data_IF_083776217055
#
_entry.id   IF_083776217055
#
_cell.length_a   1.000
_cell.length_b   1.000
_cell.length_c   1.000
_cell.angle_alpha   90.00
_cell.angle_beta   90.00
_cell.angle_gamma   90.00
#
_symmetry.space_group_name_H-M   'P 1'
#
loop_
_entity.id
_entity.type
_entity.pdbx_description
1 polymer ?
#
# COMPACT_ATOMS: atom_id res chain seq x y z
N UNK A 1 10.16 29.23 18.24
CA UNK A 1 9.21 28.53 17.29
C UNK A 1 10.54 28.19 16.72
N UNK A 2 10.41 26.96 16.19
CA UNK A 2 11.53 26.53 15.69
C UNK A 2 11.10 24.95 15.55
N UNK A 3 10.92 24.80 13.93
CA UNK A 3 10.87 23.77 12.90
C UNK A 3 11.87 22.88 13.14
N UNK A 4 11.27 21.10 13.70
CA UNK A 4 11.89 20.44 13.03
C UNK A 4 12.45 20.15 11.49
N UNK A 5 13.17 20.54 10.82
CA UNK A 5 13.30 20.64 9.74
C UNK A 5 13.91 18.90 9.30
N UNK A 6 13.61 18.22 9.01
CA UNK A 6 14.40 16.63 8.23
C UNK A 6 14.10 17.16 7.19
N UNK A 7 15.47 17.59 6.99
CA UNK A 7 16.08 17.97 5.71
C UNK A 7 16.69 16.83 4.72
N UNK A 8 16.02 15.89 4.20
CA UNK A 8 16.67 15.41 3.26
C UNK A 8 16.48 15.44 2.08
N UNK A 9 18.41 15.74 1.88
CA UNK A 9 18.64 16.37 0.48
C UNK A 9 19.14 14.87 -0.17
N UNK A 10 18.29 14.57 -1.79
CA UNK A 10 18.93 13.61 -2.25
C UNK A 10 19.20 13.90 -3.24
N UNK A 11 20.59 14.06 -3.16
CA UNK A 11 21.24 14.28 -4.62
C UNK A 11 21.48 12.88 -5.14
N UNK A 12 20.55 12.97 -6.32
CA UNK A 12 20.64 11.66 -7.81
C UNK A 12 21.50 12.99 -8.62
N UNK A 13 23.29 12.07 -8.54
CA UNK A 13 24.30 12.23 -9.00
C UNK A 13 24.04 11.02 -10.60
N UNK A 14 23.62 11.35 -11.76
CA UNK A 14 23.23 10.41 -13.08
C UNK A 14 24.75 10.20 -13.20
N UNK A 15 25.55 9.54 -13.18
CA UNK A 15 26.76 8.92 -14.11
C UNK A 15 26.64 8.50 -15.23
N UNK A 16 26.41 9.02 -16.00
CA UNK A 16 26.29 7.92 -17.73
C UNK A 16 27.53 7.18 -18.13
N UNK A 17 27.44 5.92 -17.46
CA UNK A 17 28.13 4.77 -18.26
C UNK A 17 27.80 3.51 -18.11
N UNK A 18 27.03 3.17 -18.48
CA UNK A 18 26.52 2.11 -18.64
C UNK A 18 26.52 1.34 -20.23
N UNK A 19 27.27 0.72 -20.29
CA UNK A 19 27.98 0.26 -21.63
C UNK A 19 26.28 -0.53 -22.51
N UNK A 20 25.67 -0.43 -23.55
CA UNK A 20 25.00 -0.78 -23.91
C UNK A 20 24.87 -2.07 -24.29
N UNK A 21 24.31 -2.92 -23.42
CA UNK A 21 23.99 -4.45 -24.03
C UNK A 21 22.98 -4.14 -25.01
N UNK A 22 22.95 -4.91 -25.97
CA UNK A 22 22.08 -5.01 -27.38
C UNK A 22 20.77 -5.66 -26.57
N UNK A 23 19.85 -5.28 -26.83
CA UNK A 23 18.32 -6.15 -26.83
C UNK A 23 17.96 -5.27 -28.42
N UNK A 24 18.05 -5.85 -29.54
CA UNK A 24 17.63 -5.89 -30.53
C UNK A 24 16.70 -6.90 -30.72
N UNK A 25 15.68 -5.94 -31.26
CA UNK A 25 13.92 -7.23 -31.85
C UNK A 25 12.96 -7.10 -30.77
N UNK A 26 12.10 -6.12 -31.04
CA UNK A 26 10.49 -5.78 -31.34
C UNK A 26 10.43 -4.65 -31.65
N UNK A 27 10.56 -4.36 -32.97
CA UNK A 27 9.72 -3.04 -33.45
C UNK A 27 8.38 -4.10 -34.34
N UNK A 28 7.67 -3.83 -33.23
CA UNK A 28 6.10 -4.16 -34.08
C UNK A 28 5.23 -3.15 -34.14
N UNK A 29 4.74 -2.00 -35.05
CA UNK A 29 4.00 -0.84 -34.41
C UNK A 29 2.70 -0.96 -33.84
N UNK A 30 2.36 -0.14 -32.71
CA UNK A 30 1.24 0.17 -31.99
C UNK A 30 0.16 0.02 -33.07
N UNK A 31 -0.55 -0.85 -33.43
CA UNK A 31 -1.79 -0.31 -34.47
C UNK A 31 -3.12 -0.36 -32.89
N UNK A 32 -3.14 1.46 -33.05
CA UNK A 32 -4.21 1.77 -32.05
C UNK A 32 -5.36 1.70 -33.69
N UNK A 33 -5.92 1.06 -32.66
CA UNK A 33 -7.64 -0.28 -33.16
C UNK A 33 -8.47 0.94 -32.48
N UNK A 34 -9.12 2.05 -33.21
CA UNK A 34 -10.28 2.54 -32.65
C UNK A 34 -11.70 1.37 -32.78
N UNK A 35 -12.81 1.86 -32.23
CA UNK A 35 -13.68 0.95 -31.54
C UNK A 35 -14.50 0.27 -33.14
N UNK A 36 -14.41 1.54 -33.85
CA UNK A 36 -15.16 0.72 -35.33
C UNK A 36 -13.93 -0.14 -36.59
N UNK A 37 -12.97 0.22 -36.08
CA UNK A 37 -11.84 -0.77 -37.05
C UNK A 37 -11.90 -2.30 -36.11
N UNK A 38 -12.34 -2.52 -34.73
CA UNK A 38 -12.55 -3.58 -34.12
C UNK A 38 -13.66 -4.20 -34.42
N UNK A 39 -14.85 -3.50 -34.37
CA UNK A 39 -16.16 -4.23 -34.99
C UNK A 39 -16.18 -4.54 -36.83
N UNK A 40 -15.61 -3.66 -37.52
CA UNK A 40 -15.44 -4.60 -38.83
C UNK A 40 -14.70 -5.96 -38.88
N UNK A 41 -13.23 -6.04 -38.32
CA UNK A 41 -12.82 -7.24 -38.23
C UNK A 41 -13.35 -8.05 -37.99
N UNK A 42 -14.03 -8.46 -36.55
CA UNK A 42 -14.67 -9.16 -36.05
C UNK A 42 -16.02 -9.84 -37.08
N UNK A 43 -16.40 -8.95 -37.98
CA UNK A 43 -17.67 -9.89 -38.63
C UNK A 43 -17.32 -10.21 -39.83
N UNK A 44 -15.80 -10.51 -40.31
CA UNK A 44 -15.39 -11.30 -41.66
C UNK A 44 -14.34 -12.38 -41.05
N UNK A 45 -14.67 -12.93 -40.01
CA UNK A 45 -14.08 -14.37 -39.73
C UNK A 45 -14.86 -15.71 -39.23
N UNK A 46 -16.36 -15.42 -39.93
CA UNK A 46 -17.03 -16.56 -39.41
C UNK A 46 -16.72 -18.02 -40.49
N UNK A 47 -15.32 -18.51 -40.56
CA UNK A 47 -14.78 -19.65 -40.37
C UNK A 47 -13.03 -19.85 -40.13
N UNK A 48 -13.37 -20.48 -38.88
CA UNK A 48 -11.37 -20.49 -38.27
C UNK A 48 -11.37 -21.08 -36.97
N UNK A 49 -12.12 -21.51 -36.58
CA UNK A 49 -11.71 -22.56 -35.18
C UNK A 49 -10.89 -23.13 -35.97
N UNK A 50 -9.64 -23.06 -35.29
CA UNK A 50 -8.02 -23.74 -34.47
C UNK A 50 -7.32 -22.59 -34.89
N UNK A 51 -6.76 -21.79 -33.53
CA UNK A 51 -5.60 -21.05 -32.99
C UNK A 51 -5.84 -20.21 -32.27
N UNK A 52 -6.52 -20.87 -31.03
CA UNK A 52 -6.35 -19.97 -29.06
C UNK A 52 -5.94 -21.09 -28.22
N UNK A 53 -4.90 -20.72 -28.30
CA UNK A 53 -3.98 -21.46 -26.52
C UNK A 53 -3.66 -19.79 -26.07
N UNK A 54 -3.10 -18.92 -26.45
CA UNK A 54 -2.94 -17.95 -26.15
C UNK A 54 -3.40 -16.47 -24.98
N UNK A 55 -5.17 -16.82 -25.44
CA UNK A 55 -5.82 -15.60 -24.98
C UNK A 55 -6.36 -16.22 -23.72
N UNK A 56 -6.14 -17.14 -23.76
CA UNK A 56 -6.64 -17.95 -22.10
C UNK A 56 -6.12 -17.64 -21.07
N UNK A 57 -5.09 -17.12 -21.25
CA UNK A 57 -3.96 -16.24 -19.72
C UNK A 57 -4.50 -14.86 -19.28
N UNK A 58 -4.55 -13.90 -20.39
CA UNK A 58 -5.41 -13.10 -19.44
C UNK A 58 -6.74 -12.96 -19.17
N UNK A 59 -7.84 -13.70 -19.45
CA UNK A 59 -8.83 -14.08 -18.79
C UNK A 59 -8.74 -15.15 -17.41
N UNK A 60 -8.10 -15.79 -16.89
CA UNK A 60 -7.62 -16.08 -15.88
C UNK A 60 -7.56 -15.53 -14.51
N UNK A 61 -8.05 -14.63 -14.80
CA UNK A 61 -7.45 -13.08 -13.81
C UNK A 61 -9.24 -12.86 -13.01
N UNK A 62 -10.43 -13.15 -14.04
CA UNK A 62 -11.77 -13.11 -13.34
C UNK A 62 -11.86 -14.05 -13.65
N UNK A 63 -12.01 -15.71 -12.70
CA UNK A 63 -12.69 -16.57 -12.76
C UNK A 63 -14.06 -16.19 -11.95
N UNK A 64 -14.52 -15.39 -11.89
CA UNK A 64 -15.83 -14.81 -11.05
C UNK A 64 -16.94 -13.73 -12.25
N UNK A 65 -18.08 -14.01 -12.16
CA UNK A 65 -18.93 -13.48 -13.03
C UNK A 65 -19.07 -11.62 -12.42
N UNK A 66 -19.05 -11.34 -13.81
CA UNK A 66 -18.89 -9.80 -13.65
C UNK A 66 -20.29 -9.20 -12.99
N UNK A 67 -20.84 -9.53 -11.96
CA UNK A 67 -21.69 -9.53 -10.84
C UNK A 67 -21.40 -9.96 -9.56
N UNK A 68 -20.23 -10.87 -9.48
CA UNK A 68 -19.35 -11.18 -8.61
C UNK A 68 -18.99 -9.88 -7.13
N UNK A 69 -19.43 -9.62 -6.46
CA UNK A 69 -18.22 -9.07 -5.64
C UNK A 69 -17.15 -9.09 -5.14
N UNK A 70 -16.38 -8.74 -5.03
CA UNK A 70 -14.99 -8.98 -4.22
C UNK A 70 -15.18 -8.46 -3.10
N UNK A 71 -15.16 -9.67 -2.25
CA UNK A 71 -14.97 -9.82 -0.57
C UNK A 71 -13.41 -9.11 -0.16
N UNK A 72 -14.08 -8.34 0.73
CA UNK A 72 -12.88 -7.49 1.34
C UNK A 72 -12.53 -7.79 3.10
N UNK A 73 -12.03 -7.81 3.51
CA UNK A 73 -11.65 -7.90 4.79
C UNK A 73 -10.21 -7.22 5.10
N UNK A 74 -10.66 -6.23 6.65
CA UNK A 74 -9.90 -5.04 6.41
C UNK A 74 -8.69 -5.62 7.78
N UNK A 75 -7.69 -5.76 7.87
CA UNK A 75 -7.10 -5.63 9.12
C UNK A 75 -6.19 -4.29 9.43
N UNK A 76 -6.30 -3.91 10.70
CA UNK A 76 -6.25 -2.61 11.38
C UNK A 76 -7.56 -1.81 11.09
N UNK A 77 -8.30 -1.18 11.69
CA UNK A 77 -9.59 -0.21 11.21
C UNK A 77 -9.80 0.86 12.01
N UNK A 78 -8.59 1.56 12.77
CA UNK A 78 -8.18 2.51 13.53
C UNK A 78 -7.81 3.58 12.46
N UNK A 79 -9.05 4.87 12.62
CA UNK A 79 -8.14 5.87 11.82
C UNK A 79 -8.37 5.52 10.54
N UNK A 80 -7.04 5.55 9.99
CA UNK A 80 -6.87 4.96 8.49
C UNK A 80 -6.99 3.82 7.86
N UNK A 81 -7.50 2.80 8.62
CA UNK A 81 -7.93 1.73 8.07
C UNK A 81 -9.70 2.12 8.23
N UNK A 82 -10.11 2.67 8.96
CA UNK A 82 -11.64 2.74 8.97
C UNK A 82 -11.92 4.03 7.44
N UNK A 83 -10.98 4.68 7.06
CA UNK A 83 -10.95 5.66 6.45
C UNK A 83 -11.26 4.79 4.97
N UNK A 84 -9.88 4.21 4.65
CA UNK A 84 -10.17 2.84 3.61
C UNK A 84 -11.22 1.81 3.28
N UNK A 85 -11.48 1.90 4.84
CA UNK A 85 -13.16 0.26 4.68
C UNK A 85 -14.44 1.76 3.94
N UNK A 86 -14.20 2.29 4.63
CA UNK A 86 -15.17 3.75 4.06
C UNK A 86 -15.06 4.10 2.34
N UNK A 87 -14.04 3.94 1.97
CA UNK A 87 -14.14 4.62 0.46
C UNK A 87 -14.39 3.05 -0.03
N UNK A 88 -13.45 1.73 0.22
CA UNK A 88 -13.93 0.55 -0.15
C UNK A 88 -15.39 0.37 -0.46
N UNK A 89 -16.13 0.72 0.66
CA UNK A 89 -17.37 0.17 0.82
C UNK A 89 -18.50 1.47 -0.43
N UNK A 90 -18.18 2.38 -0.99
CA UNK A 90 -18.30 3.13 -2.26
C UNK A 90 -18.36 2.43 -3.49
N UNK A 91 -17.27 1.03 -3.54
CA UNK A 91 -17.23 0.85 -4.81
C UNK A 91 -17.82 -0.36 -5.16
N UNK A 92 -18.92 -0.31 -6.64
CA UNK A 92 -20.44 -1.19 -6.38
C UNK A 92 -19.97 -2.28 -6.64
N UNK A 93 -18.48 -2.96 -7.00
CA UNK A 93 -18.67 -4.29 -6.62
C UNK A 93 -17.75 -4.95 -5.72
N UNK A 94 -17.88 -3.45 -4.32
CA UNK A 94 -16.21 -4.65 -3.60
C UNK A 94 -17.84 -4.56 -2.08
N UNK A 95 -17.57 -4.98 -1.27
CA UNK A 95 -17.90 -5.68 -0.09
C UNK A 95 -16.73 -5.67 0.98
N UNK A 96 -17.13 -4.88 2.37
CA UNK A 96 -16.08 -5.25 3.44
C UNK A 96 -17.24 -6.21 4.00
N UNK A 97 -16.80 -7.38 3.78
CA UNK A 97 -17.03 -8.34 4.49
C UNK A 97 -16.52 -9.09 6.03
N UNK A 98 -15.63 -8.35 6.25
CA UNK A 98 -15.00 -8.87 7.72
C UNK A 98 -13.91 -7.35 8.16
N UNK A 99 -14.25 -7.58 9.59
CA UNK A 99 -13.17 -6.22 10.15
C UNK A 99 -12.19 -7.07 11.19
N UNK A 100 -10.96 -6.62 11.14
CA UNK A 100 -10.13 -7.44 11.73
C UNK A 100 -9.12 -6.14 12.43
N UNK A 101 -9.60 -6.41 13.92
CA UNK A 101 -8.72 -5.64 14.68
C UNK A 101 -8.70 -5.87 16.05
N UNK A 102 -7.48 -5.97 16.63
CA UNK A 102 -7.45 -6.21 18.40
C UNK A 102 -7.72 -5.45 19.03
N UNK A 103 -8.28 -4.30 18.93
CA UNK A 103 -9.02 -3.26 19.77
C UNK A 103 -10.52 -3.85 19.73
N UNK A 104 -11.07 -4.37 20.46
CA UNK A 104 -12.64 -4.67 20.40
C UNK A 104 -13.70 -3.71 20.50
N UNK A 105 -13.39 -2.64 20.59
CA UNK A 105 -14.15 -1.09 20.79
C UNK A 105 -14.05 -0.47 19.28
N UNK A 106 -12.59 -0.76 18.80
CA UNK A 106 -12.15 -0.59 17.23
C UNK A 106 -13.37 -1.37 16.19
N UNK A 107 -13.22 -2.43 16.45
CA UNK A 107 -14.18 -3.45 15.74
C UNK A 107 -15.76 -2.83 15.98
N UNK A 108 -16.17 -3.01 16.97
CA UNK A 108 -17.58 -2.79 17.54
C UNK A 108 -18.17 -1.50 16.53
N UNK A 109 -17.55 -0.45 16.58
CA UNK A 109 -17.46 0.93 16.01
C UNK A 109 -17.43 1.20 14.44
N UNK A 110 -16.07 0.50 13.91
CA UNK A 110 -16.08 0.44 12.22
C UNK A 110 -17.45 -0.56 11.47
N UNK A 111 -17.73 -1.65 12.45
CA UNK A 111 -18.89 -2.73 11.75
C UNK A 111 -19.81 -1.62 12.32
N UNK A 112 -20.74 -0.82 13.31
CA UNK A 112 -21.52 -0.39 13.11
C UNK A 112 -21.63 1.11 11.67
N UNK A 113 -20.31 1.89 11.63
CA UNK A 113 -20.01 2.69 10.73
C UNK A 113 -20.48 2.22 9.48
N UNK A 114 -19.73 1.30 8.78
CA UNK A 114 -20.00 0.13 7.92
C UNK A 114 -21.39 -0.31 7.54
N UNK A 115 -22.23 -1.23 8.41
CA UNK A 115 -23.66 -1.18 8.62
C UNK A 115 -24.66 -0.10 8.33
N UNK A 116 -24.08 1.22 8.85
CA UNK A 116 -24.89 2.33 8.78
C UNK A 116 -24.81 2.85 7.12
N UNK A 117 -23.59 2.74 6.49
CA UNK A 117 -23.39 3.07 5.31
C UNK A 117 -23.79 2.38 4.32
N UNK A 118 -23.61 0.98 3.83
CA UNK A 118 -23.82 -0.06 3.17
C UNK A 118 -25.23 -0.98 3.68
N UNK A 119 -26.19 -0.87 4.67
CA UNK A 119 -26.94 -1.84 5.05
C UNK A 119 -26.25 -3.30 5.11
N UNK A 120 -25.03 -3.74 5.33
CA UNK A 120 -24.68 -4.98 5.36
C UNK A 120 -23.66 -5.16 6.74
N UNK A 121 -23.64 -6.00 7.40
CA UNK A 121 -23.01 -6.04 9.06
C UNK A 121 -21.46 -6.59 8.41
N UNK A 122 -20.49 -6.16 8.65
CA UNK A 122 -19.23 -7.43 8.40
C UNK A 122 -18.95 -8.04 10.21
N UNK A 123 -18.20 -9.53 9.72
CA UNK A 123 -18.06 -9.75 10.53
C UNK A 123 -16.59 -9.78 11.49
N UNK A 124 -17.03 -9.47 13.07
CA UNK A 124 -15.81 -8.86 13.48
C UNK A 124 -14.55 -10.06 14.13
N UNK A 125 -13.34 -10.10 13.56
CA UNK A 125 -12.61 -10.47 14.08
C UNK A 125 -11.15 -10.32 14.82
N UNK A 126 -10.58 -10.86 15.54
CA UNK A 126 -9.70 -9.89 16.39
C UNK A 126 -8.07 -10.71 16.06
N UNK A 127 -8.13 -11.92 15.38
CA UNK A 127 -6.77 -12.33 14.80
C UNK A 127 -6.57 -12.83 13.56
N UNK A 128 -6.05 -11.88 13.03
CA UNK A 128 -5.81 -12.06 11.30
C UNK A 128 -5.73 -13.29 10.57
N UNK A 129 -4.76 -14.65 11.50
CA UNK A 129 -4.99 -15.56 10.94
C UNK A 129 -6.39 -16.52 10.74
N UNK A 130 -7.43 -16.14 11.62
CA UNK A 130 -9.06 -16.45 11.22
C UNK A 130 -9.67 -15.59 10.46
N UNK A 131 -9.17 -14.64 10.06
CA UNK A 131 -9.46 -13.81 9.26
C UNK A 131 -8.74 -14.34 7.36
N UNK A 132 -7.96 -14.99 7.30
CA UNK A 132 -7.28 -15.71 6.58
C UNK A 132 -8.00 -16.97 6.20
N UNK A 133 -8.36 -17.59 7.06
CA UNK A 133 -8.96 -18.92 6.85
C UNK A 133 -10.41 -18.78 6.28
N UNK A 134 -11.14 -17.54 5.51
CA UNK A 134 -12.29 -17.85 5.50
C UNK A 134 -12.20 -17.46 3.94
N UNK A 135 -12.87 -18.50 3.33
CA UNK A 135 -13.06 -19.01 1.95
C UNK A 135 -13.25 -17.74 0.96
N UNK A 136 -14.24 -17.12 1.24
CA UNK A 136 -15.25 -16.36 0.70
C UNK A 136 -14.40 -15.00 0.39
N UNK A 137 -13.13 -14.53 1.31
CA UNK A 137 -12.58 -13.38 0.81
C UNK A 137 -11.49 -13.62 0.05
N UNK A 138 -11.05 -12.52 -0.68
CA UNK A 138 -10.93 -12.54 -2.05
C UNK A 138 -9.39 -11.47 -1.78
N UNK A 139 -9.80 -10.57 -1.26
CA UNK A 139 -9.08 -8.84 -0.82
C UNK A 139 -8.75 -8.99 0.88
N UNK A 140 -7.15 -8.60 0.92
CA UNK A 140 -6.88 -8.29 2.09
C UNK A 140 -6.84 -6.74 2.41
N UNK A 141 -7.43 -5.83 3.12
CA UNK A 141 -6.45 -4.23 2.86
C UNK A 141 -5.78 -4.18 4.45
N UNK A 142 -4.70 -4.08 4.57
CA UNK A 142 -3.86 -3.90 5.73
C UNK A 142 -3.57 -2.61 6.05
N UNK A 143 -4.05 -1.93 7.10
CA UNK A 143 -3.79 -0.68 7.46
C UNK A 143 -3.10 -1.04 9.32
N UNK A 144 -2.63 -1.88 9.55
CA UNK A 144 -2.35 -2.12 11.50
C UNK A 144 -0.99 -1.31 10.98
N UNK A 145 -0.14 -1.34 11.95
CA UNK A 145 1.27 -0.61 12.44
C UNK A 145 2.15 -1.33 11.22
N UNK A 146 3.41 -0.43 10.83
CA UNK A 146 4.36 -1.11 10.44
C UNK A 146 4.77 -2.22 10.22
N UNK A 147 5.20 -2.55 11.48
CA UNK A 147 5.80 -4.10 11.75
C UNK A 147 4.13 -4.98 11.38
N UNK A 148 3.45 -4.80 10.99
CA UNK A 148 2.74 -6.14 10.47
C UNK A 148 2.53 -6.03 9.11
N UNK A 149 3.03 -4.86 8.32
CA UNK A 149 2.21 -4.80 6.76
C UNK A 149 3.08 -5.62 6.31
N UNK A 150 4.64 -6.24 6.05
CA UNK A 150 4.99 -7.39 5.38
C UNK A 150 4.95 -8.85 5.84
N UNK A 151 4.72 -9.10 6.82
CA UNK A 151 4.49 -10.63 7.73
C UNK A 151 2.53 -10.44 7.34
N UNK A 152 1.55 -9.58 7.69
CA UNK A 152 0.56 -9.55 7.18
C UNK A 152 0.36 -10.06 5.48
N UNK A 153 0.93 -9.57 4.86
CA UNK A 153 1.35 -9.08 3.30
C UNK A 153 1.34 -10.99 2.78
N UNK A 154 2.55 -11.27 3.30
CA UNK A 154 2.99 -12.95 3.08
C UNK A 154 1.95 -13.94 3.20
N UNK A 155 1.70 -13.75 4.76
CA UNK A 155 0.39 -14.74 4.75
C UNK A 155 -0.76 -14.67 4.31
N UNK A 156 -1.22 -13.30 3.97
CA UNK A 156 -2.19 -12.85 2.90
C UNK A 156 -1.98 -14.13 0.82
N UNK A 157 -0.48 -13.77 0.89
CA UNK A 157 -1.03 -13.98 -0.51
C UNK A 157 -0.28 -16.00 -0.25
N UNK A 158 -0.19 -16.52 0.67
CA UNK A 158 -0.18 -17.68 0.72
C UNK A 158 -1.08 -18.15 1.23
N UNK A 159 -2.40 -17.58 1.52
CA UNK A 159 -3.56 -17.62 2.56
C UNK A 159 -4.57 -18.12 0.52
N UNK A 160 -3.47 -17.54 -0.40
CA UNK A 160 -4.53 -17.14 -1.76
C UNK A 160 -5.41 -16.27 -1.74
N UNK A 161 -5.40 -14.91 -1.19
CA UNK A 161 -5.68 -13.49 -1.02
C UNK A 161 -4.67 -12.40 -1.65
N UNK A 162 -5.86 -11.53 -2.04
CA UNK A 162 -5.01 -10.20 -2.96
C UNK A 162 -4.84 -9.25 -1.61
N UNK A 163 -3.62 -8.50 -1.93
CA UNK A 163 -3.51 -7.88 -0.48
C UNK A 163 -3.52 -6.26 -1.32
N UNK A 164 -3.83 -4.94 -0.44
CA UNK A 164 -3.99 -3.57 -0.58
C UNK A 164 -3.26 -3.53 1.09
N UNK A 165 -1.87 -3.02 1.32
CA UNK A 165 -1.30 -2.93 2.20
C UNK A 165 -1.00 -1.01 2.12
N UNK A 166 -1.16 -0.66 3.38
CA UNK A 166 -0.22 0.70 3.56
C UNK A 166 1.01 1.04 3.26
N UNK A 167 1.01 2.14 3.18
CA UNK A 167 2.98 2.90 3.53
C UNK A 167 2.67 2.82 4.81
N UNK A 168 4.99 2.73 4.89
CA UNK A 168 5.13 1.88 3.90
C UNK A 168 5.23 0.37 3.81
N UNK A 169 4.97 -0.42 2.58
CA UNK A 169 4.67 -1.83 2.54
C UNK A 169 5.44 -2.59 3.68
N UNK A 170 6.84 -2.29 3.88
CA UNK A 170 7.11 -2.89 5.14
C UNK A 170 7.71 -2.75 6.30
N UNK A 171 9.00 -2.73 7.32
CA UNK A 171 9.10 -2.11 8.25
C UNK A 171 10.77 -1.95 7.97
N UNK A 172 11.65 -2.75 6.97
CA UNK A 172 12.97 -3.07 6.41
C UNK A 172 12.68 -3.59 5.05
N UNK A 173 14.11 -3.20 4.21
CA UNK A 173 14.25 -3.72 3.33
C UNK A 173 13.73 -5.19 3.03
N UNK A 174 14.76 -6.26 4.09
CA UNK A 174 14.36 -7.29 3.42
C UNK A 174 13.13 -7.88 3.76
N UNK A 175 12.10 -7.70 4.53
CA UNK A 175 10.77 -7.86 4.91
C UNK A 175 10.07 -7.37 3.16
N UNK A 176 10.75 -6.29 2.65
CA UNK A 176 9.97 -6.07 1.19
C UNK A 176 10.15 -7.00 0.50
N UNK A 177 11.30 -7.14 0.01
CA UNK A 177 11.90 -8.22 -0.72
C UNK A 177 10.95 -9.82 -0.48
N UNK A 178 10.83 -9.83 0.89
CA UNK A 178 10.21 -11.03 0.87
C UNK A 178 8.66 -11.16 0.74
N UNK A 179 7.93 -9.78 0.92
CA UNK A 179 6.60 -9.10 0.10
C UNK A 179 6.67 -9.91 -1.33
N UNK A 180 7.33 -8.76 -1.84
CA UNK A 180 7.81 -9.29 -3.15
C UNK A 180 7.72 -10.84 -3.69
N UNK A 181 8.51 -11.60 -3.32
CA UNK A 181 8.84 -12.80 -3.28
C UNK A 181 7.18 -13.37 -3.07
N UNK A 182 6.84 -13.46 -1.81
CA UNK A 182 5.53 -14.09 -2.05
C UNK A 182 4.89 -13.37 -2.65
N UNK A 183 4.54 -12.13 -3.43
CA UNK A 183 3.57 -11.91 -4.31
C UNK A 183 3.59 -12.73 -5.50
N UNK A 184 4.78 -13.39 -6.30
CA UNK A 184 5.01 -13.79 -7.30
C UNK A 184 5.11 -15.04 -7.08
N UNK A 185 5.57 -15.73 -5.54
CA UNK A 185 5.69 -17.45 -5.71
C UNK A 185 3.79 -17.55 -5.49
N UNK A 186 3.29 -16.99 -4.96
CA UNK A 186 1.71 -17.47 -4.76
C UNK A 186 0.60 -16.59 -5.91
N UNK A 187 1.08 -16.05 -6.97
CA UNK A 187 0.44 -15.42 -8.04
C UNK A 187 -0.65 -14.69 -7.29
N UNK A 188 -0.10 -13.96 -6.53
CA UNK A 188 -1.13 -12.51 -5.67
C UNK A 188 -1.14 -11.18 -6.06
N UNK A 189 -2.14 -10.29 -6.59
CA UNK A 189 -1.88 -9.06 -6.32
C UNK A 189 -1.52 -8.25 -5.12
N UNK A 190 -0.59 -7.40 -5.04
CA UNK A 190 -0.24 -6.75 -3.85
C UNK A 190 0.15 -5.20 -4.42
N UNK A 191 -1.15 -4.34 -3.80
CA UNK A 191 -0.67 -3.08 -4.30
C UNK A 191 -0.31 -1.90 -2.97
N UNK A 192 0.54 -1.51 -3.27
CA UNK A 192 0.75 0.09 -1.73
C UNK A 192 0.02 0.69 -1.66
N UNK A 193 -0.35 1.42 -0.84
CA UNK A 193 -1.05 2.46 -0.41
C UNK A 193 -0.46 3.91 -1.13
N UNK A 194 -0.24 4.27 -2.22
CA UNK A 194 0.33 5.52 -2.46
C UNK A 194 -0.54 6.40 -3.16
N UNK A 195 -1.63 6.83 -2.46
CA UNK A 195 -2.52 7.75 -2.46
C UNK A 195 -2.16 9.23 -3.12
N UNK A 196 -1.01 9.96 -3.03
CA UNK A 196 -0.73 10.89 -3.97
C UNK A 196 -0.25 10.85 -5.55
N UNK A 197 -0.50 9.24 -6.10
CA UNK A 197 -0.33 9.09 -7.49
C UNK A 197 -1.81 8.79 -7.95
N UNK A 198 -2.87 9.03 -7.01
CA UNK A 198 -3.94 8.94 -7.18
C UNK A 198 -4.42 10.76 -7.52
N UNK A 199 -4.26 11.31 -7.09
CA UNK A 199 -4.17 12.95 -7.28
C UNK A 199 -4.36 13.41 -8.43
N UNK A 200 -5.18 13.98 -9.40
CA UNK A 200 -5.35 14.06 -10.68
C UNK A 200 -3.92 15.46 -11.24
N UNK A 201 -4.31 16.02 -10.03
CA UNK A 201 -3.04 18.01 -10.18
C UNK A 201 -2.00 16.99 -10.18
N UNK A 202 -1.68 15.77 -9.14
CA UNK A 202 -0.36 15.60 -9.14
C UNK A 202 0.46 14.58 -10.46
N UNK A 203 -0.83 13.64 -11.11
CA UNK A 203 -0.82 12.88 -11.96
C UNK A 203 -0.81 13.88 -12.94
N UNK A 204 -1.19 15.33 -13.04
CA UNK A 204 -0.92 16.38 -14.40
C UNK A 204 0.53 16.89 -14.29
N UNK A 205 0.71 17.32 -13.08
CA UNK A 205 1.76 18.02 -12.75
C UNK A 205 3.37 17.03 -13.34
N UNK A 206 2.89 15.66 -12.47
CA UNK A 206 4.27 14.90 -13.13
C UNK A 206 4.36 14.68 -14.61
N UNK A 207 3.45 14.65 -15.60
CA UNK A 207 2.76 14.40 -16.98
C UNK A 207 3.78 15.58 -17.66
N UNK A 208 3.54 16.75 -17.37
CA UNK A 208 3.84 18.30 -17.55
C UNK A 208 5.72 18.19 -17.72
N UNK A 209 6.20 18.36 -16.31
CA UNK A 209 7.31 17.58 -15.87
C UNK A 209 7.92 16.60 -16.87
N UNK A 210 7.92 15.56 -17.47
CA UNK A 210 8.12 14.75 -18.49
C UNK A 210 7.95 15.06 -19.70
N UNK A 211 6.93 15.80 -19.78
CA UNK A 211 6.68 16.53 -21.65
C UNK A 211 7.68 17.94 -21.51
N UNK A 212 8.92 18.10 -20.51
CA UNK A 212 9.82 19.44 -20.51
C UNK A 212 8.91 20.58 -20.38
N UNK A 213 8.20 20.82 -19.69
CA UNK A 213 7.33 21.98 -19.02
C UNK A 213 8.65 23.07 -18.97
N UNK A 214 9.53 22.74 -18.16
CA UNK A 214 10.59 23.10 -16.95
C UNK A 214 11.82 22.75 -17.93
N UNK A 215 11.85 22.21 -18.71
CA UNK A 215 13.00 21.84 -19.94
C UNK A 215 13.58 20.47 -18.84
N UNK A 216 14.70 19.74 -18.84
CA UNK A 216 15.20 18.76 -18.13
C UNK A 216 15.32 18.91 -16.56
N UNK A 217 14.44 18.43 -15.83
CA UNK A 217 14.16 17.78 -14.62
C UNK A 217 15.52 17.14 -13.91
N UNK A 218 16.55 17.90 -13.09
CA UNK A 218 17.80 16.91 -12.27
C UNK A 218 17.80 17.43 -10.89
N UNK A 219 16.62 17.99 -10.44
CA UNK A 219 16.66 18.14 -8.89
C UNK A 219 15.31 18.78 -8.72
N UNK A 220 15.26 17.67 -7.38
CA UNK A 220 13.69 18.11 -6.79
C UNK A 220 14.07 18.14 -4.77
N UNK A 221 13.13 18.97 -4.12
CA UNK A 221 13.36 19.10 -2.91
C UNK A 221 12.25 19.01 -2.20
N UNK A 222 11.82 17.70 -1.14
CA UNK A 222 10.85 17.43 -0.55
C UNK A 222 10.75 18.28 0.96
N UNK A 223 9.93 18.29 1.48
CA UNK A 223 10.11 19.06 2.90
C UNK A 223 8.65 18.85 3.63
N UNK A 224 8.98 18.32 5.29
CA UNK A 224 7.60 18.41 5.85
C UNK A 224 7.73 18.70 6.95
N UNK A 225 6.96 20.10 7.39
CA UNK A 225 7.02 20.71 8.25
C UNK A 225 5.51 20.93 9.56
N UNK A 226 5.35 19.93 9.55
CA UNK A 226 4.10 19.65 10.50
C UNK A 226 4.83 19.84 12.38
N UNK A 227 4.65 20.65 13.10
CA UNK A 227 4.95 20.67 14.13
C UNK A 227 4.72 19.15 14.87
N UNK A 228 5.27 18.36 15.29
CA UNK A 228 5.02 17.63 16.71
C UNK A 228 5.03 17.74 17.74
N UNK A 229 4.26 17.65 18.23
CA UNK A 229 4.39 17.78 19.78
C UNK A 229 5.39 16.57 20.58
N UNK A 230 5.46 16.44 21.89
CA UNK A 230 5.57 15.46 22.55
C UNK A 230 5.11 14.47 23.18
N UNK A 231 5.28 13.23 22.91
CA UNK A 231 4.79 12.14 23.41
C UNK A 231 4.68 11.80 24.69
N UNK A 232 5.73 12.71 25.56
CA UNK A 232 5.65 12.28 26.73
C UNK A 232 6.70 11.78 27.14
N UNK A 233 6.53 10.95 28.70
CA UNK A 233 7.42 9.92 29.17
C UNK A 233 6.65 8.95 29.37
N UNK A 234 6.19 7.78 29.02
CA UNK A 234 5.24 6.37 29.03
C UNK A 234 5.81 5.93 30.58
N UNK A 235 4.26 5.47 31.04
CA UNK A 235 4.18 4.48 32.30
C UNK A 235 4.18 3.03 31.91
N UNK A 236 5.20 1.98 32.67
CA UNK A 236 4.76 0.69 31.63
C UNK A 236 3.11 0.57 32.87
N UNK A 237 2.50 -0.05 31.99
CA UNK A 237 0.67 -0.33 32.57
C UNK A 237 0.45 -1.47 32.23
N UNK A 238 -0.72 -2.20 32.79
CA UNK A 238 -1.56 -3.15 32.04
C UNK A 238 -2.27 -2.42 30.87
N UNK A 239 -2.29 -3.13 29.79
CA UNK A 239 -2.61 -2.94 28.51
C UNK A 239 -4.50 -3.31 29.30
N UNK A 240 -5.22 -2.48 28.37
CA UNK A 240 -6.69 -1.81 28.32
C UNK A 240 -7.58 -3.09 28.15
N UNK A 241 -8.60 -3.71 28.93
CA UNK A 241 -8.98 -4.75 28.57
C UNK A 241 -9.18 -5.04 27.41
N UNK A 242 -9.63 -4.01 26.25
CA UNK A 242 -10.62 -4.08 24.77
C UNK A 242 -9.14 -4.61 24.28
N UNK A 243 -8.12 -4.47 24.08
CA UNK A 243 -7.10 -4.48 23.25
C UNK A 243 -5.84 -5.76 23.81
N UNK A 244 -6.41 -6.40 22.83
CA UNK A 244 -5.36 -8.11 22.83
C UNK A 244 -3.54 -7.21 22.48
N UNK A 245 -3.11 -7.25 23.38
CA UNK A 245 -1.65 -6.77 23.06
C UNK A 245 -0.86 -7.54 22.33
N UNK A 246 -0.55 -8.90 22.63
CA UNK A 246 -0.06 -9.86 22.62
C UNK A 246 -0.10 -9.58 20.51
N UNK A 247 -1.41 -10.09 20.15
CA UNK A 247 -1.66 -9.71 19.25
C UNK A 247 -1.16 -8.76 18.18
N UNK A 248 -1.25 -7.46 19.33
CA UNK A 248 -1.06 -6.26 18.57
C UNK A 248 0.84 -6.59 18.32
N UNK A 249 1.60 -6.80 19.43
CA UNK A 249 2.90 -6.64 19.26
C UNK A 249 3.29 -8.01 17.82
N UNK A 250 2.43 -8.50 17.79
CA UNK A 250 2.55 -9.60 16.58
C UNK A 250 4.30 -10.28 16.39
N UNK A 251 4.64 -10.36 15.18
CA UNK A 251 5.83 -10.80 15.16
C UNK A 251 7.21 -9.71 15.48
N UNK A 252 6.89 -8.50 16.22
CA UNK A 252 7.84 -8.09 16.86
C UNK A 252 8.35 -8.73 18.46
N UNK A 253 9.37 -8.32 18.81
CA UNK A 253 10.42 -8.56 20.12
C UNK A 253 9.35 -8.32 21.10
N UNK A 254 8.74 -8.55 22.00
CA UNK A 254 7.92 -8.44 22.89
C UNK A 254 8.11 -7.38 23.99
N UNK A 255 7.92 -6.07 24.30
CA UNK A 255 7.66 -5.25 25.30
C UNK A 255 6.44 -5.07 26.02
N UNK A 256 6.60 -4.45 27.30
CA UNK A 256 5.61 -4.32 28.42
C UNK A 256 4.84 -2.75 27.52
N UNK A 257 3.19 -3.01 27.93
CA UNK A 257 2.72 -1.86 27.84
C UNK A 257 3.31 -0.77 28.36
N UNK A 258 3.10 0.50 27.62
CA UNK A 258 3.64 1.52 27.48
C UNK A 258 2.04 2.66 27.30
N UNK A 259 1.44 3.36 28.54
CA UNK A 259 0.55 4.21 28.17
C UNK A 259 0.37 5.16 27.16
N UNK A 260 1.30 5.97 26.50
CA UNK A 260 1.59 6.56 25.34
C UNK A 260 1.76 6.17 24.04
N UNK A 261 1.87 4.65 24.00
CA UNK A 261 1.81 3.40 22.56
C UNK A 261 0.37 3.61 21.64
N UNK A 262 -0.19 3.69 21.66
CA UNK A 262 -1.43 3.40 21.03
C UNK A 262 -2.67 4.24 21.51
N UNK A 263 -3.08 4.80 20.01
CA UNK A 263 -3.26 4.28 18.68
C UNK A 263 -2.18 4.82 17.57
N UNK A 264 -1.64 5.82 17.81
CA UNK A 264 -0.47 6.65 17.27
C UNK A 264 0.83 6.53 17.68
N UNK A 265 0.89 6.93 18.88
CA UNK A 265 2.55 6.53 19.49
C UNK A 265 3.12 6.03 18.56
N UNK A 266 3.24 4.80 18.38
CA UNK A 266 3.60 3.62 17.89
C UNK A 266 4.71 3.85 17.09
N UNK A 267 4.32 4.75 15.77
CA UNK A 267 5.25 5.37 14.35
C UNK A 267 6.78 5.79 15.60
N UNK A 268 6.65 6.39 16.51
CA UNK A 268 7.98 6.77 17.10
C UNK A 268 9.07 5.91 17.58
N UNK A 269 8.63 4.69 17.94
CA UNK A 269 8.81 3.34 18.93
C UNK A 269 9.59 2.52 17.90
N UNK A 270 10.70 2.43 17.82
CA UNK A 270 11.52 1.48 16.85
C UNK A 270 11.03 -0.16 16.82
N UNK A 271 10.68 -0.67 17.36
CA UNK A 271 10.28 -2.18 17.59
C UNK A 271 8.97 -2.01 16.48
N UNK A 272 8.33 -1.09 16.42
CA UNK A 272 6.48 -0.88 15.97
C UNK A 272 6.87 0.27 14.65
N UNK A 273 7.58 1.35 14.37
CA UNK A 273 7.32 2.22 13.58
C UNK A 273 8.95 2.63 12.69
N UNK A 274 8.78 3.29 11.64
CA UNK A 274 9.76 3.39 11.40
C UNK A 274 10.06 5.06 11.11
N UNK A 275 9.49 5.64 12.10
CA UNK A 275 9.00 7.29 12.37
C UNK A 275 8.72 8.36 11.62
N UNK A 276 9.05 9.50 11.33
CA UNK A 276 8.50 10.41 10.30
C UNK A 276 9.60 10.54 8.95
N UNK A 277 10.34 9.29 9.17
CA UNK A 277 11.06 9.36 7.35
C UNK A 277 10.46 8.53 7.02
N UNK A 278 9.63 7.44 7.22
CA UNK A 278 8.75 6.64 6.69
C UNK A 278 7.12 7.24 6.64
N UNK A 279 6.70 7.45 7.89
CA UNK A 279 5.63 7.92 7.66
C UNK A 279 5.17 9.19 6.68
N UNK A 280 5.76 9.93 7.24
CA UNK A 280 5.88 11.22 5.56
C UNK A 280 6.56 10.84 4.89
N UNK A 281 7.50 11.17 4.81
CA UNK A 281 9.00 10.89 3.82
C UNK A 281 8.98 9.84 2.98
N UNK A 282 7.70 8.68 2.82
CA UNK A 282 7.49 7.85 1.79
C UNK A 282 6.56 8.55 0.53
N UNK A 283 6.13 9.51 1.24
CA UNK A 283 5.21 10.49 0.32
C UNK A 283 5.64 11.33 -0.40
N UNK A 284 6.97 12.02 -0.08
CA UNK A 284 7.69 13.20 -0.41
C UNK A 284 8.51 12.51 -1.56
N UNK A 285 8.79 11.32 -1.20
CA UNK A 285 10.15 10.79 -1.80
C UNK A 285 8.97 9.80 -3.02
N UNK A 286 8.23 9.23 -2.78
CA UNK A 286 7.60 8.39 -4.13
C UNK A 286 7.25 9.94 -5.19
N UNK A 287 7.05 11.10 -4.61
CA UNK A 287 6.33 11.93 -5.48
C UNK A 287 8.03 12.38 -6.49
N UNK A 288 8.96 12.55 -5.42
CA UNK A 288 10.25 13.00 -6.48
C UNK A 288 10.72 12.19 -6.83
N UNK A 289 10.28 10.89 -6.69
CA UNK A 289 11.18 10.14 -7.78
C UNK A 289 10.57 9.87 -9.01
N UNK A 290 8.79 10.16 -9.14
CA UNK A 290 8.18 10.04 -10.03
C UNK A 290 8.47 11.16 -11.02
N UNK A 291 8.47 12.33 -10.14
CA UNK A 291 8.71 13.61 -11.01
C UNK A 291 9.83 13.94 -11.66
N UNK A 292 11.51 13.26 -11.04
CA UNK A 292 12.43 13.08 -11.78
C UNK A 292 12.44 11.82 -12.64
N UNK A 293 11.48 10.78 -12.94
CA UNK A 293 11.79 9.78 -13.44
C UNK A 293 12.62 8.75 -13.56
N UNK A 294 13.22 8.28 -11.77
CA UNK A 294 14.20 7.65 -11.50
C UNK A 294 13.79 6.63 -10.59
N UNK A 295 14.61 5.54 -10.71
CA UNK A 295 13.97 4.28 -9.83
C UNK A 295 14.73 4.58 -8.39
N UNK A 296 16.32 3.73 -7.89
CA UNK A 296 16.64 4.20 -7.26
C UNK A 296 18.00 5.11 -6.98
N UNK A 297 17.94 5.62 -5.69
CA UNK A 297 19.35 6.36 -5.56
C UNK A 297 20.49 5.53 -5.38
N UNK A 298 21.77 6.11 -6.14
CA UNK A 298 23.17 5.50 -5.79
C UNK A 298 23.69 5.57 -4.42
N UNK A 299 23.04 6.89 -3.89
CA UNK A 299 23.59 7.31 -3.08
C UNK A 299 22.57 7.80 -1.70
N UNK A 300 22.60 7.64 -0.83
CA UNK A 300 21.96 8.40 0.43
C UNK A 300 23.13 8.74 1.37
N UNK A 301 22.43 10.49 1.64
CA UNK A 301 23.10 10.91 2.86
C UNK A 301 22.08 11.36 3.82
N UNK A 302 22.10 11.35 5.15
CA UNK A 302 21.29 11.19 6.83
C UNK A 302 22.09 12.19 7.23
N UNK A 303 21.63 13.59 7.83
CA UNK A 303 22.31 14.17 8.44
C UNK A 303 20.88 14.35 9.63
N UNK A 304 20.88 14.75 10.86
CA UNK A 304 20.10 15.17 11.76
C UNK A 304 20.14 14.67 13.33
N UNK A 305 19.11 15.02 14.20
CA UNK A 305 19.17 14.96 15.43
C UNK A 305 17.92 15.03 15.91
N UNK A 306 17.88 14.72 17.82
CA UNK A 306 16.72 15.17 18.46
C UNK A 306 17.02 17.08 18.74
N UNK A 307 16.44 17.01 18.62
CA UNK A 307 16.81 19.22 19.03
C UNK A 307 15.42 19.68 19.76
N UNK A 308 15.14 19.24 20.24
CA UNK A 308 14.19 19.48 21.12
C UNK A 308 13.41 19.21 21.92
N UNK A 309 13.09 17.08 21.84
CA UNK A 309 12.75 16.10 22.74
C UNK A 309 13.48 15.50 22.97
#
# INVERSE_FOLDING_TARGET
MVACLINAAIIVTSNNAINLIQLNKLNQPIIIMNRRKFIKTTSVAGTGFLLAPQLSRAAGFFNGSPNEKVVIGMMGTHSRGLYLAQNFAKIPNAEIGYICDVDSNVVASTIADIYKRTGKKPEGITDIRKLLEKKDVDAIVIAAPDHWHAPATIMACQAGKHVYVEKPCSHNPHEGEMAVAASKKYNRLVQMGSQRRSFNNVQGMVKELHDGVIGRTYYAKGWYTNHRGSIGIGKQVSAPSNLDYELWQGPAPRKPYQDNLIHYNWHWFWNWGTGEALNNGTHELDVIRWGLGVDFPSKVVSTGGRFHF
#
